data_IF_209617077664
#
_entry.id   IF_209617077664
#
_cell.length_a   1.000
_cell.length_b   1.000
_cell.length_c   1.000
_cell.angle_alpha   90.00
_cell.angle_beta   90.00
_cell.angle_gamma   90.00
#
_symmetry.space_group_name_H-M   'P 1'
#
loop_
_entity.id
_entity.type
_entity.pdbx_description
1 polymer ?
#
# COMPACT_ATOMS: atom_id res chain seq x y z
N UNK A 1 51.04 6.12 19.98
CA UNK A 1 49.43 5.59 19.64
C UNK A 1 49.35 7.15 19.17
N UNK A 2 48.76 7.07 17.56
CA UNK A 2 47.72 8.35 16.69
C UNK A 2 46.88 8.04 17.16
N UNK A 3 45.80 9.27 18.17
CA UNK A 3 44.67 8.86 18.30
C UNK A 3 44.12 9.71 17.06
N UNK A 4 43.55 8.63 15.73
CA UNK A 4 42.97 9.46 14.67
C UNK A 4 41.89 9.77 15.60
N UNK A 5 41.72 11.45 15.31
CA UNK A 5 40.60 12.15 15.41
C UNK A 5 39.32 11.53 14.42
N UNK A 6 38.53 11.44 14.84
CA UNK A 6 36.71 11.13 14.50
C UNK A 6 36.25 11.93 13.17
N UNK A 7 36.83 11.63 12.11
CA UNK A 7 35.96 12.82 10.74
C UNK A 7 35.63 13.62 11.12
N UNK A 8 35.36 14.83 11.13
CA UNK A 8 33.73 15.66 11.50
C UNK A 8 32.73 15.33 9.86
N UNK A 9 32.24 14.74 10.31
CA UNK A 9 30.90 14.84 9.62
C UNK A 9 30.70 16.19 8.52
N UNK A 10 30.87 15.92 7.43
CA UNK A 10 30.19 16.73 6.29
C UNK A 10 29.18 17.26 6.40
N UNK A 11 28.76 18.67 6.42
CA UNK A 11 27.45 19.35 6.41
C UNK A 11 26.45 18.80 5.90
N UNK A 12 26.81 17.93 4.74
CA UNK A 12 25.38 17.59 4.08
C UNK A 12 24.91 16.54 4.91
N UNK A 13 26.20 15.84 5.17
CA UNK A 13 25.49 14.43 6.41
C UNK A 13 24.98 15.15 7.63
N UNK A 14 25.47 16.30 7.95
CA UNK A 14 24.79 16.13 9.45
C UNK A 14 23.86 17.29 9.35
N UNK A 15 23.31 17.82 8.17
CA UNK A 15 22.27 18.28 7.62
C UNK A 15 21.20 16.85 7.49
N UNK A 16 21.39 15.82 6.95
CA UNK A 16 20.76 14.92 6.76
C UNK A 16 20.59 13.85 7.77
N UNK A 17 21.54 13.60 8.73
CA UNK A 17 20.94 13.13 9.90
C UNK A 17 20.14 13.59 10.71
N UNK A 18 20.25 15.28 11.01
CA UNK A 18 18.91 15.57 11.55
C UNK A 18 17.72 16.00 10.79
N UNK A 19 17.57 15.70 9.93
CA UNK A 19 16.25 16.16 8.92
C UNK A 19 15.26 14.63 8.28
N UNK A 20 16.02 13.24 8.56
CA UNK A 20 15.82 12.09 8.17
C UNK A 20 14.67 11.50 9.44
N UNK A 21 14.60 12.19 10.73
CA UNK A 21 13.38 11.39 11.76
C UNK A 21 12.36 11.98 11.11
N UNK A 22 12.33 13.23 11.04
CA UNK A 22 10.87 14.40 10.79
C UNK A 22 10.90 14.17 9.26
N UNK A 23 11.33 13.62 8.46
CA UNK A 23 11.00 13.30 7.08
C UNK A 23 10.37 11.77 6.85
N UNK A 24 11.21 10.97 7.35
CA UNK A 24 10.09 9.61 8.36
C UNK A 24 8.61 9.69 8.47
N UNK A 25 8.17 10.60 9.30
CA UNK A 25 6.78 11.41 9.74
C UNK A 25 5.98 11.86 9.24
N UNK A 26 6.51 13.09 8.23
CA UNK A 26 6.29 14.29 7.50
C UNK A 26 5.54 13.31 6.12
N UNK A 27 6.53 12.29 5.42
CA UNK A 27 5.99 11.96 4.39
C UNK A 27 4.93 11.12 4.24
N UNK A 28 4.69 10.07 5.45
CA UNK A 28 3.16 8.98 5.38
C UNK A 28 2.12 9.98 6.20
N UNK A 29 2.42 11.03 6.86
CA UNK A 29 1.37 11.96 7.45
C UNK A 29 0.98 12.82 6.09
N UNK A 30 1.84 13.28 5.15
CA UNK A 30 0.85 14.13 4.04
C UNK A 30 0.18 12.67 3.19
N UNK A 31 1.15 11.58 2.52
CA UNK A 31 0.52 10.82 2.48
C UNK A 31 -1.10 10.68 2.72
N UNK A 32 -1.31 10.28 4.27
CA UNK A 32 -2.50 10.55 4.78
C UNK A 32 -4.10 11.26 4.61
N UNK A 33 -3.37 12.29 4.92
CA UNK A 33 -4.02 13.82 5.06
C UNK A 33 -4.63 14.12 3.24
N UNK A 34 -3.81 13.94 2.24
CA UNK A 34 -4.36 13.95 0.56
C UNK A 34 -5.21 12.81 0.51
N UNK A 35 -5.53 11.92 1.09
CA UNK A 35 -6.49 11.08 1.16
C UNK A 35 -7.78 11.00 1.65
N UNK A 36 -7.34 11.28 2.97
CA UNK A 36 -8.14 11.48 4.01
C UNK A 36 -9.74 12.14 4.50
N UNK A 37 -9.68 12.63 2.90
CA UNK A 37 -10.82 13.15 2.14
C UNK A 37 -11.97 12.09 1.63
N UNK A 38 -11.09 11.46 1.41
CA UNK A 38 -12.27 9.80 0.75
C UNK A 38 -12.88 9.03 1.27
N UNK A 39 -12.40 8.93 2.45
CA UNK A 39 -12.97 8.14 3.52
C UNK A 39 -14.54 8.09 4.22
N UNK A 40 -15.14 9.12 3.41
CA UNK A 40 -16.46 9.40 4.12
C UNK A 40 -17.53 9.00 2.85
N UNK A 41 -16.57 8.59 1.66
CA UNK A 41 -17.30 8.37 0.09
C UNK A 41 -17.52 6.85 0.23
N UNK A 42 -18.96 7.13 -0.75
CA UNK A 42 -19.39 5.65 -1.17
C UNK A 42 -18.93 4.84 -2.06
N UNK A 43 -18.45 3.46 -2.23
CA UNK A 43 -18.39 2.43 -3.16
C UNK A 43 -18.10 3.10 -4.62
N UNK A 44 -17.48 3.15 -5.40
CA UNK A 44 -17.34 3.69 -6.68
C UNK A 44 -16.76 3.13 -7.84
N UNK A 45 -17.98 2.73 -8.99
CA UNK A 45 -17.10 2.14 -10.29
C UNK A 45 -16.28 0.74 -10.33
N UNK A 46 -14.91 0.93 -10.02
CA UNK A 46 -14.08 -0.42 -9.92
C UNK A 46 -14.72 -0.85 -8.42
N UNK A 47 -14.65 -0.55 -7.24
CA UNK A 47 -15.12 -1.16 -5.72
C UNK A 47 -16.13 -2.00 -6.26
N UNK A 48 -17.14 -1.79 -6.98
CA UNK A 48 -18.76 -2.39 -7.66
C UNK A 48 -17.59 -3.83 -7.85
N UNK A 49 -17.09 -4.25 -8.35
CA UNK A 49 -16.62 -5.33 -9.16
C UNK A 49 -15.57 -5.97 -8.02
N UNK A 50 -14.76 -5.24 -7.42
CA UNK A 50 -13.29 -5.93 -6.40
C UNK A 50 -13.88 -6.16 -5.28
N UNK A 51 -15.13 -5.48 -4.82
CA UNK A 51 -15.24 -5.75 -3.16
C UNK A 51 -17.26 -5.90 -3.47
N UNK A 52 -17.77 -4.92 -3.85
CA UNK A 52 -19.10 -4.77 -3.13
C UNK A 52 -20.13 -5.35 -4.16
N UNK A 53 -19.91 -6.41 -4.81
CA UNK A 53 -20.72 -7.01 -5.59
C UNK A 53 -19.66 -8.61 -6.14
N UNK A 54 -18.58 -8.79 -5.88
CA UNK A 54 -18.21 -9.60 -5.65
C UNK A 54 -18.38 -10.66 -4.63
N UNK A 55 -18.90 -12.35 -5.55
CA UNK A 55 -19.25 -12.78 -4.07
C UNK A 55 -18.59 -14.01 -3.34
N UNK A 56 -17.27 -13.79 -3.98
CA UNK A 56 -15.95 -14.23 -3.12
C UNK A 56 -15.61 -13.54 -2.41
N UNK A 57 -15.82 -11.91 -2.09
CA UNK A 57 -15.32 -11.06 -1.17
C UNK A 57 -16.30 -11.17 -0.14
N UNK A 58 -17.48 -11.54 -0.76
CA UNK A 58 -19.10 -10.88 0.11
C UNK A 58 -19.32 -12.81 1.22
N UNK A 59 -18.38 -13.58 1.01
CA UNK A 59 -18.36 -15.18 1.33
C UNK A 59 -17.17 -14.85 2.74
N UNK A 60 -16.49 -13.68 2.45
CA UNK A 60 -15.77 -13.69 3.70
C UNK A 60 -14.42 -14.63 3.93
N UNK A 61 -14.23 -14.97 4.83
CA UNK A 61 -12.65 -15.84 5.17
C UNK A 61 -13.25 -17.30 3.94
N UNK A 62 -14.25 -17.63 4.36
CA UNK A 62 -14.89 -18.81 3.26
C UNK A 62 -15.01 -18.87 1.78
N UNK A 63 -14.77 -17.36 0.86
CA UNK A 63 -14.57 -17.46 -0.03
C UNK A 63 -12.44 -17.04 -0.55
N UNK A 64 -11.86 -17.31 0.08
CA UNK A 64 -10.89 -17.41 0.11
C UNK A 64 -10.49 -18.42 -1.23
N UNK A 65 -10.73 -19.58 -0.57
CA UNK A 65 -9.70 -20.84 -1.63
C UNK A 65 -10.74 -20.56 -2.93
N UNK A 66 -11.78 -19.90 -2.88
CA UNK A 66 -12.36 -19.19 -4.65
C UNK A 66 -11.44 -18.31 -4.93
N UNK A 67 -11.03 -17.07 -4.36
CA UNK A 67 -9.98 -15.77 -4.54
C UNK A 67 -8.90 -16.44 -4.97
N UNK A 68 -8.33 -17.76 -4.08
CA UNK A 68 -7.00 -18.48 -4.62
C UNK A 68 -6.93 -18.90 -5.99
N UNK A 69 -7.88 -19.67 -6.23
CA UNK A 69 -7.99 -20.38 -7.46
C UNK A 69 -8.80 -20.03 -9.05
N UNK A 70 -9.02 -18.59 -8.65
CA UNK A 70 -10.09 -17.95 -9.85
C UNK A 70 -9.44 -16.59 -10.13
N UNK A 71 -9.88 -16.02 -11.24
CA UNK A 71 -9.70 -14.84 -11.97
C UNK A 71 -10.30 -13.73 -10.97
N UNK A 72 -9.77 -12.56 -10.76
CA UNK A 72 -10.29 -11.60 -9.54
C UNK A 72 -12.10 -10.74 -10.13
N UNK A 73 -11.91 -11.39 -11.04
CA UNK A 73 -13.69 -10.67 -11.96
C UNK A 73 -14.31 -11.84 -11.78
N UNK A 74 -13.89 -13.05 -11.53
CA UNK A 74 -15.15 -14.09 -11.82
C UNK A 74 -16.45 -14.10 -10.21
N UNK A 75 -15.66 -14.05 -9.78
CA UNK A 75 -17.03 -13.17 -8.49
C UNK A 75 -17.91 -12.34 -8.79
N UNK A 76 -17.69 -11.38 -9.74
CA UNK A 76 -18.23 -10.06 -10.29
C UNK A 76 -19.30 -10.71 -11.51
N UNK A 77 -18.84 -11.33 -12.24
CA UNK A 77 -19.36 -11.65 -13.67
C UNK A 77 -20.68 -12.79 -13.42
N UNK A 78 -20.40 -13.39 -12.49
CA UNK A 78 -21.20 -14.50 -12.16
C UNK A 78 -21.91 -15.25 -13.04
N UNK A 79 -21.23 -15.58 -14.44
CA UNK A 79 -22.05 -16.42 -15.75
C UNK A 79 -20.38 -16.90 -15.99
N UNK A 80 -20.20 -18.35 -16.64
CA UNK A 80 -18.97 -18.62 -17.45
C UNK A 80 -19.64 -17.94 -18.70
N UNK A 81 -18.13 -17.65 -19.27
CA UNK A 81 -18.40 -17.11 -20.67
C UNK A 81 -18.24 -15.57 -20.75
N UNK A 82 -18.67 -14.79 -19.68
CA UNK A 82 -18.48 -13.32 -19.49
C UNK A 82 -16.78 -12.93 -19.10
N UNK A 83 -16.38 -14.04 -18.75
CA UNK A 83 -14.87 -14.32 -18.62
C UNK A 83 -13.77 -13.48 -20.06
N UNK A 84 -14.90 -13.56 -20.89
CA UNK A 84 -14.54 -12.86 -22.34
C UNK A 84 -14.57 -11.79 -23.11
N UNK A 85 -15.12 -10.96 -22.00
CA UNK A 85 -16.12 -9.76 -22.35
C UNK A 85 -14.79 -8.89 -22.24
N UNK A 86 -13.40 -9.34 -21.41
CA UNK A 86 -12.13 -8.57 -20.77
C UNK A 86 -11.28 -9.61 -20.98
N UNK A 87 -10.51 -9.19 -22.21
CA UNK A 87 -9.13 -10.39 -22.45
C UNK A 87 -8.23 -9.75 -21.10
N UNK A 88 -7.43 -11.06 -21.11
CA UNK A 88 -6.40 -11.05 -19.79
C UNK A 88 -6.92 -11.04 -18.64
N UNK A 89 -6.66 -12.32 -18.22
CA UNK A 89 -6.80 -12.75 -17.07
C UNK A 89 -6.02 -12.03 -15.69
N UNK A 90 -6.88 -10.91 -15.18
CA UNK A 90 -6.42 -11.02 -13.61
C UNK A 90 -6.27 -11.15 -12.66
N UNK A 91 -4.79 -12.67 -12.43
CA UNK A 91 -4.97 -12.41 -11.16
C UNK A 91 -4.18 -11.51 -10.08
N UNK A 92 -5.20 -11.32 -8.89
CA UNK A 92 -4.99 -10.45 -7.91
C UNK A 92 -5.66 -10.73 -6.71
N UNK A 93 -5.36 -11.84 -6.38
CA UNK A 93 -5.50 -12.56 -5.47
C UNK A 93 -5.66 -11.94 -3.50
N UNK A 94 -4.40 -11.54 -3.78
CA UNK A 94 -4.03 -10.61 -1.91
C UNK A 94 -4.96 -9.59 -1.84
N UNK A 95 -5.52 -8.59 -3.01
CA UNK A 95 -6.48 -7.20 -2.77
C UNK A 95 -7.68 -8.44 -2.08
N UNK A 96 -7.97 -9.01 -2.92
CA UNK A 96 -9.01 -9.61 -2.36
C UNK A 96 -9.32 -10.76 -1.24
N UNK A 97 -8.12 -11.01 -0.45
CA UNK A 97 -8.47 -11.58 0.87
C UNK A 97 -8.03 -10.89 1.53
N UNK A 98 -7.61 -9.46 1.53
CA UNK A 98 -7.25 -8.81 2.27
C UNK A 98 -8.75 -7.91 2.60
N UNK A 99 -9.75 -7.90 1.17
CA UNK A 99 -10.90 -7.72 1.50
C UNK A 99 -11.96 -8.37 2.05
N UNK A 100 -11.81 -9.71 1.71
CA UNK A 100 -12.51 -10.85 2.40
C UNK A 100 -12.54 -10.48 4.10
N UNK A 101 -11.33 -10.61 4.18
CA UNK A 101 -11.19 -10.25 5.83
C UNK A 101 -11.68 -9.38 6.16
N UNK A 102 -11.55 -8.23 6.12
CA UNK A 102 -12.45 -6.56 6.24
C UNK A 102 -13.79 -7.09 6.24
N UNK A 103 -14.35 -7.98 5.11
CA UNK A 103 -15.74 -7.73 4.75
C UNK A 103 -16.66 -9.11 6.07
N UNK A 104 -15.43 -9.87 6.28
CA UNK A 104 -16.00 -10.90 7.33
C UNK A 104 -15.96 -9.59 8.28
N UNK A 105 -15.13 -9.05 9.01
CA UNK A 105 -14.66 -7.97 10.47
C UNK A 105 -15.59 -7.19 10.17
N UNK A 106 -16.64 -6.32 9.58
CA UNK A 106 -16.64 -5.39 9.54
C UNK A 106 -18.06 -5.20 8.51
N UNK A 107 -18.17 -5.89 7.72
CA UNK A 107 -19.80 -5.96 6.63
C UNK A 107 -19.33 -4.96 5.66
N UNK A 108 -20.33 -4.17 4.91
CA UNK A 108 -19.97 -3.89 4.00
C UNK A 108 -19.93 -2.46 4.16
N UNK A 109 -18.89 -1.93 4.84
CA UNK A 109 -18.83 -0.37 5.29
C UNK A 109 -17.80 0.43 4.35
N UNK A 110 -17.97 0.77 3.79
CA UNK A 110 -17.27 1.86 2.64
C UNK A 110 -16.34 2.57 3.46
N UNK A 111 -16.35 3.11 4.57
CA UNK A 111 -15.65 3.65 5.92
C UNK A 111 -14.29 2.95 6.23
N UNK A 112 -14.77 1.89 6.40
CA UNK A 112 -13.28 1.10 6.89
C UNK A 112 -12.85 0.68 5.41
N UNK A 113 -13.38 0.39 4.50
CA UNK A 113 -12.13 -0.12 3.03
C UNK A 113 -11.88 0.97 2.74
N UNK A 114 -12.19 1.82 3.04
CA UNK A 114 -11.13 3.51 2.71
C UNK A 114 -10.24 3.92 3.57
N UNK A 115 -10.55 3.95 4.94
CA UNK A 115 -9.47 3.97 5.42
C UNK A 115 -8.39 3.10 5.92
N UNK A 116 -9.05 1.49 5.70
CA UNK A 116 -7.91 0.99 5.70
C UNK A 116 -6.74 0.82 4.61
N UNK A 117 -7.08 1.42 2.84
CA UNK A 117 -6.36 1.82 2.30
C UNK A 117 -5.71 2.98 2.32
N UNK A 118 -6.30 3.96 3.49
CA UNK A 118 -5.50 5.30 3.20
C UNK A 118 -3.87 5.05 4.20
N UNK A 119 -4.64 4.12 5.30
CA UNK A 119 -3.69 3.40 6.46
C UNK A 119 -2.20 2.51 5.92
N UNK A 120 -2.82 1.50 4.78
CA UNK A 120 -1.68 0.92 4.00
C UNK A 120 -0.89 1.72 3.22
N UNK A 121 -1.72 2.82 2.17
CA UNK A 121 -0.80 3.55 1.80
C UNK A 121 -0.06 4.30 2.46
N UNK A 122 0.14 5.24 3.30
CA UNK A 122 0.68 5.82 4.60
C UNK A 122 1.94 4.94 5.02
N UNK A 123 1.34 3.50 5.08
CA UNK A 123 2.60 2.45 5.51
C UNK A 123 3.43 2.19 4.55
N UNK A 124 2.73 2.30 3.18
CA UNK A 124 3.81 2.13 2.30
C UNK A 124 4.99 3.15 1.87
N UNK A 125 4.65 4.53 2.00
CA UNK A 125 5.37 5.30 1.90
C UNK A 125 6.47 5.35 2.89
N UNK A 126 6.20 4.99 4.06
CA UNK A 126 6.92 5.04 5.33
C UNK A 126 7.65 3.89 4.80
N UNK A 127 7.42 2.89 4.76
CA UNK A 127 8.43 1.90 4.55
C UNK A 127 9.40 2.34 2.99
N UNK A 128 8.59 2.20 1.87
CA UNK A 128 9.61 3.22 0.61
C UNK A 128 10.57 3.76 1.48
N UNK A 129 10.10 5.05 2.36
CA UNK A 129 11.23 5.90 2.86
C UNK A 129 12.41 5.28 3.64
N UNK A 130 12.44 4.50 4.63
CA UNK A 130 12.98 3.68 5.30
C UNK A 130 13.59 2.94 4.50
N UNK A 131 13.33 2.17 3.26
CA UNK A 131 14.09 1.29 1.96
C UNK A 131 14.42 1.87 1.58
N UNK A 132 14.53 3.05 1.26
CA UNK A 132 15.92 4.21 0.42
C UNK A 132 16.74 4.71 1.46
N UNK A 133 16.82 5.49 2.53
CA UNK A 133 16.95 5.79 3.72
C UNK A 133 17.94 4.54 3.83
N UNK A 134 17.90 3.10 3.88
CA UNK A 134 18.91 2.40 4.15
C UNK A 134 19.99 1.77 2.56
N UNK A 135 19.00 2.03 1.54
CA UNK A 135 19.78 1.81 0.11
C UNK A 135 20.89 2.44 0.20
N UNK A 136 20.97 4.05 0.57
CA UNK A 136 21.66 5.48 0.38
C UNK A 136 22.20 5.67 1.15
N UNK A 137 21.93 5.09 2.69
CA UNK A 137 22.98 5.77 3.43
C UNK A 137 24.61 5.74 3.02
N UNK A 138 24.94 4.61 2.24
CA UNK A 138 26.41 4.96 2.04
C UNK A 138 26.63 5.18 0.41
N UNK A 139 25.80 5.77 -0.12
CA UNK A 139 26.05 6.54 -1.35
C UNK A 139 26.78 7.74 -1.12
N UNK A 140 27.98 8.02 -1.77
CA UNK A 140 28.68 8.77 -1.80
C UNK A 140 28.13 10.38 -2.32
N UNK A 141 28.22 11.34 -1.60
CA UNK A 141 27.66 12.13 -1.46
C UNK A 141 28.22 12.83 -3.34
N UNK A 142 28.11 13.41 -4.31
CA UNK A 142 28.40 14.02 -5.32
C UNK A 142 29.72 14.60 -5.44
N UNK A 143 30.27 15.16 -4.35
CA UNK A 143 31.12 16.47 -3.74
C UNK A 143 32.56 15.31 -3.66
N UNK A 144 32.28 13.60 -3.30
CA UNK A 144 33.63 13.23 -3.01
C UNK A 144 33.94 12.24 -4.14
N UNK A 145 33.09 12.44 -5.41
CA UNK A 145 34.44 12.16 -6.98
C UNK A 145 34.64 13.16 -7.61
N UNK A 146 35.56 14.28 -6.91
CA UNK A 146 36.04 15.57 -7.53
C UNK A 146 37.96 15.73 -6.24
#
# INVERSE_FOLDING_TARGET
MIIKQPASLDKNQFLWSNYRPYLAWFIPILAAILYLNTVLHDFVLDDAIVLSKNEFVQKGISGIPDILSKDTFKGFFKKEGKDKLISGGRYRPLTLVVFAVLFEIFGNSAFVFHLFMVIAYSALCWLIYKLLSEILKDYPSAKTLQ
#
